data_IF_031147113519
#
_entry.id   IF_031147113519
#
_cell.length_a   1.000
_cell.length_b   1.000
_cell.length_c   1.000
_cell.angle_alpha   90.00
_cell.angle_beta   90.00
_cell.angle_gamma   90.00
#
_symmetry.space_group_name_H-M   'P 1'
#
loop_
_entity.id
_entity.type
_entity.pdbx_description
1 polymer ?
#
# COMPACT_ATOMS: atom_id res chain seq x y z
N UNK A 1 -13.10 8.19 -1.60
CA UNK A 1 -12.34 6.84 -2.47
C UNK A 1 -12.03 5.98 -1.54
N UNK A 2 -11.68 5.99 0.21
CA UNK A 2 -11.23 5.30 0.95
C UNK A 2 -11.89 4.52 1.11
N UNK A 3 -13.05 4.36 1.45
CA UNK A 3 -14.03 3.07 1.21
C UNK A 3 -13.62 2.13 0.01
N UNK A 4 -13.75 2.95 -1.23
CA UNK A 4 -13.86 1.60 -1.94
C UNK A 4 -12.39 1.20 -2.40
N UNK A 5 -11.71 1.68 -2.10
CA UNK A 5 -10.13 1.17 -2.48
C UNK A 5 -10.09 0.20 -0.55
N UNK A 6 -10.39 0.13 0.26
CA UNK A 6 -10.60 -1.25 1.62
C UNK A 6 -11.53 -2.11 0.70
N UNK A 7 -12.45 -1.62 -0.10
CA UNK A 7 -13.38 -2.56 -0.14
C UNK A 7 -12.63 -3.66 -1.04
N UNK A 8 -11.86 -3.42 -1.48
CA UNK A 8 -10.59 -3.83 -2.50
C UNK A 8 -10.10 -5.45 -1.76
N UNK A 9 -9.53 -5.32 -0.84
CA UNK A 9 -9.42 -5.93 0.43
C UNK A 9 -9.88 -7.52 0.70
N UNK A 10 -9.27 -8.47 0.49
CA UNK A 10 -10.04 -9.69 1.06
C UNK A 10 -9.67 -9.40 3.00
N UNK A 11 -10.93 -10.42 3.99
CA UNK A 11 -11.00 -10.13 4.80
C UNK A 11 -9.65 -10.31 5.75
N UNK A 12 -8.77 -11.41 5.10
CA UNK A 12 -7.33 -11.59 5.40
C UNK A 12 -5.94 -10.47 4.68
N UNK A 13 -6.80 -9.78 3.66
CA UNK A 13 -6.11 -8.78 2.93
C UNK A 13 -5.36 -7.91 4.14
N UNK A 14 -4.00 -7.89 3.28
CA UNK A 14 -2.39 -6.89 4.29
C UNK A 14 -1.97 -5.98 3.45
N UNK A 15 -1.65 -5.02 3.82
CA UNK A 15 -0.80 -3.83 3.48
C UNK A 15 0.31 -3.94 3.71
N UNK A 16 1.65 -3.67 3.30
CA UNK A 16 2.50 -4.26 3.71
C UNK A 16 4.11 -3.35 2.72
N UNK A 17 4.59 -2.02 3.62
CA UNK A 17 5.41 -1.80 3.05
C UNK A 17 7.09 -2.17 3.94
N UNK A 18 7.83 -3.19 3.00
CA UNK A 18 8.56 -3.65 3.52
C UNK A 18 10.38 -2.97 4.01
N UNK A 19 11.00 -2.78 5.03
CA UNK A 19 11.81 -2.01 5.70
C UNK A 19 13.08 -2.69 5.22
N UNK A 20 13.37 -3.64 4.72
CA UNK A 20 15.23 -3.81 3.64
C UNK A 20 14.43 -4.45 2.00
N UNK A 21 15.39 -4.06 1.45
CA UNK A 21 15.23 -4.58 0.09
C UNK A 21 15.38 -6.09 -0.04
N UNK A 22 14.12 -7.29 -0.51
CA UNK A 22 14.24 -8.84 -0.68
C UNK A 22 13.27 -9.28 0.76
N UNK A 23 13.35 -8.56 2.13
CA UNK A 23 12.39 -8.85 2.83
C UNK A 23 11.43 -9.87 3.37
N UNK A 24 11.41 -11.21 3.31
CA UNK A 24 10.67 -12.28 2.62
C UNK A 24 9.58 -12.11 3.27
N UNK A 25 8.77 -11.67 4.52
CA UNK A 25 7.70 -11.82 4.97
C UNK A 25 7.90 -10.61 6.22
N UNK A 26 6.73 -9.97 6.25
CA UNK A 26 6.43 -8.94 7.83
C UNK A 26 5.84 -9.08 8.83
N UNK A 27 5.95 -10.77 9.30
CA UNK A 27 5.63 -11.12 10.79
C UNK A 27 7.08 -11.28 11.13
N UNK A 28 8.02 -12.29 10.64
CA UNK A 28 8.93 -12.22 11.73
C UNK A 28 10.29 -11.03 11.65
N UNK A 29 9.77 -9.97 10.14
CA UNK A 29 10.74 -8.86 10.22
C UNK A 29 9.94 -7.74 10.53
N UNK A 30 10.67 -6.38 11.31
CA UNK A 30 9.98 -5.34 11.01
C UNK A 30 10.30 -4.62 9.36
N UNK A 31 8.92 -3.65 9.52
CA UNK A 31 8.55 -3.21 7.98
C UNK A 31 8.19 -1.56 8.30
N UNK A 32 8.37 -0.78 7.98
CA UNK A 32 8.08 0.22 7.06
C UNK A 32 6.20 0.36 7.64
N UNK A 33 5.56 -0.53 7.19
CA UNK A 33 3.90 -0.87 7.49
C UNK A 33 3.65 -2.22 7.15
N UNK A 34 3.28 -2.62 8.19
CA UNK A 34 2.71 -4.44 7.59
C UNK A 34 0.99 -4.07 8.25
N UNK A 35 0.15 -3.62 7.90
CA UNK A 35 -1.14 -3.44 8.47
C UNK A 35 -2.48 -4.29 7.96
N UNK A 36 -3.10 -5.26 8.58
CA UNK A 36 -4.35 -6.19 8.38
C UNK A 36 -5.40 -5.04 7.87
N UNK A 37 -6.42 -5.53 7.31
CA UNK A 37 -7.58 -5.05 7.60
C UNK A 37 -8.39 -4.28 8.78
N UNK A 38 -8.25 -4.38 9.76
CA UNK A 38 -8.63 -4.22 11.12
C UNK A 38 -7.56 -2.45 11.28
N UNK A 39 -6.39 -2.92 11.04
CA UNK A 39 -5.32 -1.42 11.07
C UNK A 39 -6.14 -0.30 10.07
N UNK A 40 -5.98 -0.94 8.99
CA UNK A 40 -6.22 -0.34 7.24
C UNK A 40 -7.63 0.38 7.77
N UNK A 41 -8.45 -0.17 8.24
CA UNK A 41 -9.87 0.54 8.59
C UNK A 41 -9.48 2.07 9.58
N UNK A 42 -8.61 1.59 11.17
CA UNK A 42 -8.42 2.49 12.02
C UNK A 42 -7.98 4.16 11.31
N UNK A 43 -6.90 3.59 10.30
CA UNK A 43 -5.68 4.68 10.05
C UNK A 43 -6.86 5.32 8.63
N UNK A 44 -7.67 4.46 8.20
CA UNK A 44 -8.57 5.61 6.94
C UNK A 44 -9.43 6.46 7.81
N UNK A 45 -9.73 6.01 8.99
CA UNK A 45 -11.14 6.65 10.03
C UNK A 45 -10.12 7.76 10.83
N UNK A 46 -8.99 7.36 11.12
CA UNK A 46 -7.94 8.82 11.48
C UNK A 46 -7.72 9.89 10.39
N UNK A 47 -7.55 9.42 8.78
CA UNK A 47 -7.36 10.36 8.36
C UNK A 47 -8.72 11.32 7.66
N UNK A 48 -9.66 10.95 8.02
CA UNK A 48 -10.70 11.35 7.79
C UNK A 48 -11.63 12.44 9.05
N UNK A 49 -10.48 12.63 10.56
CA UNK A 49 -10.83 12.98 11.52
C UNK A 49 -10.75 14.08 11.79
N UNK A 50 -11.85 15.17 12.13
CA UNK A 50 -11.67 16.06 12.28
C UNK A 50 -10.07 16.30 13.46
N UNK A 51 -9.88 15.66 14.10
CA UNK A 51 -9.21 15.46 15.37
C UNK A 51 -7.56 15.24 14.61
N UNK A 52 -7.36 14.76 13.28
CA UNK A 52 -6.18 14.56 12.97
C UNK A 52 -5.17 15.64 12.81
N UNK A 53 -4.74 15.90 13.46
CA UNK A 53 -3.50 17.01 13.48
C UNK A 53 -2.41 17.22 12.51
N UNK A 54 -1.96 15.77 12.15
CA UNK A 54 -1.14 15.27 11.19
C UNK A 54 -1.58 15.69 9.48
N UNK A 55 -2.94 15.77 9.53
CA UNK A 55 -3.61 16.39 8.21
C UNK A 55 -4.20 17.76 8.11
N UNK A 56 -3.47 18.82 8.96
CA UNK A 56 -3.76 20.29 9.48
C UNK A 56 -2.45 21.02 8.86
N UNK A 57 -2.54 21.11 7.34
CA UNK A 57 -2.97 21.05 6.57
C UNK A 57 -2.89 19.57 5.73
N UNK A 58 -4.50 19.59 5.23
CA UNK A 58 -4.47 18.16 4.57
C UNK A 58 -3.69 17.89 3.55
N UNK A 59 -2.99 16.69 3.94
CA UNK A 59 -1.99 15.78 2.68
C UNK A 59 -2.58 15.21 1.13
N UNK A 60 -2.58 15.52 0.51
CA UNK A 60 -2.47 15.34 -1.16
C UNK A 60 -1.36 14.52 -1.69
N UNK A 61 -2.07 13.54 -2.65
CA UNK A 61 -1.17 12.70 -3.43
C UNK A 61 -1.62 12.61 -4.39
N UNK A 62 -0.76 11.78 -5.46
CA UNK A 62 -1.18 10.87 -6.72
C UNK A 62 0.11 9.77 -7.27
N UNK A 63 0.04 9.00 -7.69
CA UNK A 63 0.20 7.88 -8.34
C UNK A 63 0.63 7.93 -9.79
N UNK A 64 2.11 7.77 -10.16
CA UNK A 64 2.00 7.44 -11.52
C UNK A 64 1.90 6.11 -11.58
N UNK A 65 1.77 5.37 -12.51
CA UNK A 65 1.75 3.36 -12.56
C UNK A 65 2.06 3.35 -13.69
N UNK A 66 3.17 2.04 -13.84
CA UNK A 66 3.56 1.62 -14.96
C UNK A 66 2.11 0.22 -15.25
N UNK A 67 1.50 0.08 -16.20
CA UNK A 67 0.41 -0.41 -16.60
C UNK A 67 1.01 -2.27 -15.96
N UNK A 68 -0.03 -2.69 -15.23
CA UNK A 68 0.50 -3.96 -14.42
C UNK A 68 0.76 -5.16 -15.21
N UNK A 69 2.16 -5.91 -14.81
CA UNK A 69 2.28 -6.88 -15.67
C UNK A 69 1.97 -8.29 -14.45
N UNK A 70 2.03 -9.04 -15.16
CA UNK A 70 1.58 -10.65 -14.41
C UNK A 70 2.61 -11.13 -14.29
N UNK A 71 3.47 -11.28 -12.70
CA UNK A 71 4.42 -11.65 -12.40
C UNK A 71 4.48 -13.01 -12.19
N UNK A 72 3.61 -13.60 -11.69
CA UNK A 72 2.96 -15.14 -11.25
C UNK A 72 1.88 -15.77 -10.90
N UNK A 73 1.46 -16.47 -11.09
CA UNK A 73 -0.13 -17.40 -11.40
C UNK A 73 0.01 -18.69 -10.52
N UNK A 74 -0.63 -18.60 -9.74
CA UNK A 74 -1.17 -20.23 -8.57
C UNK A 74 -2.45 -20.78 -9.19
N UNK A 75 -2.97 -21.38 -10.02
CA UNK A 75 -4.19 -21.88 -10.58
C UNK A 75 -4.85 -22.66 -9.72
N UNK A 76 -4.02 -23.25 -9.05
CA UNK A 76 -4.37 -23.75 -7.80
C UNK A 76 -5.47 -23.65 -6.85
N UNK A 77 -4.42 -22.16 -6.13
CA UNK A 77 -4.65 -21.41 -5.29
C UNK A 77 -5.77 -20.48 -5.59
N UNK A 78 -6.02 -20.33 -7.04
CA UNK A 78 -6.49 -18.93 -7.81
C UNK A 78 -5.89 -17.82 -7.01
N UNK A 79 -5.17 -17.75 -7.21
CA UNK A 79 -4.40 -16.56 -7.14
C UNK A 79 -3.09 -16.15 -8.00
N UNK A 80 -3.08 -15.30 -8.12
CA UNK A 80 -2.40 -14.38 -8.95
C UNK A 80 -1.06 -12.82 -8.55
N UNK A 81 -0.08 -12.93 -9.07
CA UNK A 81 0.92 -11.82 -8.46
C UNK A 81 1.12 -10.85 -9.93
N UNK A 82 0.26 -9.76 -9.73
CA UNK A 82 0.64 -8.19 -10.39
C UNK A 82 1.91 -7.63 -9.94
N UNK A 83 2.61 -7.22 -10.98
CA UNK A 83 3.87 -6.21 -10.41
C UNK A 83 3.31 -4.49 -11.18
N UNK A 84 4.10 -3.42 -10.97
CA UNK A 84 3.34 -2.48 -11.29
C UNK A 84 4.49 -1.69 -10.77
N UNK A 85 5.48 -0.51 -11.57
CA UNK A 85 6.28 0.29 -10.87
C UNK A 85 5.45 1.46 -11.06
N UNK A 86 5.72 2.36 -10.14
CA UNK A 86 5.20 3.29 -9.96
C UNK A 86 6.53 4.49 -9.39
N UNK A 87 5.61 5.83 -9.31
CA UNK A 87 5.92 7.44 -8.80
C UNK A 87 4.93 7.28 -7.69
N UNK A 88 4.91 8.16 -6.58
CA UNK A 88 4.21 8.43 -5.51
C UNK A 88 5.07 10.20 -5.28
N UNK A 89 3.60 10.82 -5.32
CA UNK A 89 4.68 12.21 -4.59
C UNK A 89 3.27 12.44 -3.71
N UNK A 90 3.56 12.95 -2.80
CA UNK A 90 2.66 13.60 -1.45
C UNK A 90 3.34 14.55 -1.53
N UNK A 91 2.39 15.74 -1.26
CA UNK A 91 2.68 17.47 -1.15
C UNK A 91 1.71 17.27 0.29
N UNK A 92 1.85 18.52 1.18
CA UNK A 92 1.66 19.38 2.46
C UNK A 92 2.14 20.52 2.54
N UNK A 93 1.29 21.42 2.21
CA UNK A 93 1.40 23.09 2.35
C UNK A 93 2.44 23.05 1.86
N UNK A 94 3.83 23.63 1.67
CA UNK A 94 4.62 24.24 0.70
C UNK A 94 5.60 22.59 0.64
N UNK A 95 5.37 21.49 1.33
CA UNK A 95 6.37 20.65 1.28
C UNK A 95 5.88 19.51 0.39
N UNK A 96 7.29 19.30 -0.17
CA UNK A 96 6.49 17.48 -1.04
C UNK A 96 7.68 16.76 -1.50
N UNK A 97 6.84 15.67 -1.44
CA UNK A 97 8.51 14.63 -1.81
C UNK A 97 8.02 13.45 -2.49
N UNK A 98 8.97 13.40 -3.07
CA UNK A 98 8.74 11.76 -4.16
C UNK A 98 9.24 10.53 -3.67
N UNK A 99 8.51 9.16 -3.79
CA UNK A 99 8.70 7.91 -3.39
C UNK A 99 8.75 7.71 -4.84
N UNK A 100 9.53 6.24 -5.13
CA UNK A 100 9.32 5.57 -6.17
C UNK A 100 9.81 4.23 -6.31
N UNK A 101 9.12 2.81 -6.49
CA UNK A 101 9.33 1.55 -6.22
C UNK A 101 8.92 1.07 -7.54
N UNK A 102 8.11 -0.71 -6.49
CA UNK A 102 7.52 -1.40 -7.26
C UNK A 102 6.56 -1.76 -6.65
N UNK A 103 4.77 -2.16 -6.82
CA UNK A 103 3.74 -2.10 -6.47
C UNK A 103 3.99 -3.85 -6.63
N UNK A 104 3.62 -4.72 -5.71
CA UNK A 104 2.95 -5.99 -5.84
C UNK A 104 1.34 -6.22 -5.52
N UNK A 105 0.63 -7.02 -5.95
CA UNK A 105 -0.49 -7.33 -5.87
C UNK A 105 -0.82 -8.49 -5.63
N UNK A 106 -1.07 -9.39 -5.13
CA UNK A 106 -2.05 -10.77 -4.48
C UNK A 106 -2.91 -10.66 -4.93
N UNK A 107 -4.02 -10.75 -6.30
CA UNK A 107 -4.71 -11.19 -6.18
C UNK A 107 -5.44 -12.71 -6.01
N UNK A 108 -7.10 -12.57 -5.28
CA UNK A 108 -7.79 -13.59 -5.33
C UNK A 108 -9.03 -13.60 -5.89
N UNK A 109 -9.46 -14.38 -6.78
CA UNK A 109 -10.81 -14.68 -7.02
C UNK A 109 -11.71 -15.11 -6.13
N UNK A 110 -12.77 -14.34 -5.55
CA UNK A 110 -13.34 -14.64 -4.81
C UNK A 110 -14.74 -13.96 -4.43
N UNK A 111 -16.05 -14.59 -4.07
CA UNK A 111 -17.29 -14.19 -4.24
C UNK A 111 -17.41 -13.26 -5.48
N UNK A 112 -17.08 -14.15 -6.69
CA UNK A 112 -17.62 -13.24 -7.98
C UNK A 112 -16.72 -11.65 -8.06
N UNK A 113 -15.83 -11.49 -7.70
CA UNK A 113 -15.08 -10.25 -7.78
C UNK A 113 -13.28 -11.17 -7.28
N UNK A 114 -12.48 -10.51 -7.87
CA UNK A 114 -10.98 -9.81 -7.46
C UNK A 114 -11.12 -9.24 -6.34
N UNK A 115 -10.08 -10.03 -4.94
CA UNK A 115 -10.30 -9.41 -4.19
C UNK A 115 -8.10 -8.87 -3.34
N UNK A 116 -7.72 -8.36 -3.01
CA UNK A 116 -6.36 -7.86 -2.59
C UNK A 116 -6.13 -9.29 -1.17
N UNK A 117 -5.46 -9.69 -1.42
CA UNK A 117 -4.62 -10.46 -0.33
C UNK A 117 -3.65 -10.31 0.23
N UNK A 118 -2.70 -8.85 -0.48
CA UNK A 118 -1.87 -8.62 -0.13
C UNK A 118 -1.24 -7.18 -1.03
N UNK A 119 -1.20 -6.14 -0.88
CA UNK A 119 -0.55 -5.34 -1.48
C UNK A 119 1.00 -4.94 -0.98
N UNK A 120 1.79 -5.38 -1.80
CA UNK A 120 3.29 -4.95 -0.92
C UNK A 120 3.94 -3.64 -1.84
N UNK A 121 4.47 -3.11 -1.32
CA UNK A 121 4.88 -1.86 -1.89
C UNK A 121 6.46 -2.29 -1.34
N UNK A 122 7.18 -2.01 -2.46
CA UNK A 122 8.73 -1.78 -2.35
C UNK A 122 9.41 -0.48 -2.90
N UNK A 123 9.40 -0.06 -1.55
CA UNK A 123 10.24 1.28 -1.90
C UNK A 123 11.77 0.83 -2.50
N UNK A 124 12.81 1.94 -3.49
CA UNK A 124 13.73 1.81 -4.02
C UNK A 124 14.52 2.21 -2.79
N UNK A 125 14.26 3.09 -1.78
CA UNK A 125 15.16 3.68 -1.17
C UNK A 125 14.21 3.13 0.81
N UNK A 126 13.62 2.08 0.82
CA UNK A 126 12.86 1.52 1.78
C UNK A 126 14.06 1.48 3.36
N UNK A 127 15.52 1.50 3.19
CA UNK A 127 16.43 1.18 4.05
C UNK A 127 16.82 2.58 4.23
N UNK A 128 16.25 3.77 3.69
CA UNK A 128 17.28 5.45 4.08
C UNK A 128 16.30 5.86 5.37
N UNK A 129 16.84 7.14 5.37
CA UNK A 129 15.87 7.55 6.04
C UNK A 129 14.41 8.45 5.51
N UNK A 130 13.43 8.03 5.86
CA UNK A 130 12.19 8.42 4.60
C UNK A 130 11.49 10.09 5.63
N UNK A 131 10.81 10.43 4.70
CA UNK A 131 9.96 11.44 5.39
C UNK A 131 8.78 11.35 6.18
N UNK A 132 7.97 11.93 6.73
CA UNK A 132 6.79 11.29 7.77
C UNK A 132 5.77 10.72 6.32
N UNK A 133 5.51 9.67 6.03
CA UNK A 133 4.56 9.14 4.44
C UNK A 133 3.21 9.53 5.91
N UNK A 134 2.19 10.36 5.57
CA UNK A 134 1.22 10.54 5.94
C UNK A 134 0.02 9.42 5.40
N UNK A 135 -0.03 9.69 4.07
CA UNK A 135 -1.14 9.02 3.47
C UNK A 135 -0.44 7.28 2.78
N UNK A 136 -1.09 6.80 1.88
CA UNK A 136 -0.71 5.31 1.30
C UNK A 136 0.17 5.33 -0.45
N UNK A 137 1.47 5.18 -0.07
CA UNK A 137 2.56 5.14 -1.51
C UNK A 137 1.88 3.64 -2.34
#
# INVERSE_FOLDING_TARGET
RWAEWYDLYADEGVYWVPLTPGQPDGIDHTSIAYEDKLLLKLRIERLGSPRAYSQQPPSRCTHVLQQPEIESCDAAAGTWVTRSAFVYVEARAEDQFTLAGAVYHTWVWRDGRLQILCKRVDLINCDAALPSIQLFP
#
